data_IF_805029737674
#
_entry.id   IF_805029737674
#
_cell.length_a   1.000
_cell.length_b   1.000
_cell.length_c   1.000
_cell.angle_alpha   90.00
_cell.angle_beta   90.00
_cell.angle_gamma   90.00
#
_symmetry.space_group_name_H-M   'P 1'
#
loop_
_entity.id
_entity.type
_entity.pdbx_description
1 polymer ?
#
# COMPACT_ATOMS: atom_id res chain seq x y z
N UNK A 1 8.78 24.06 -34.25
CA UNK A 1 7.94 23.29 -33.81
C UNK A 1 7.36 22.74 -32.26
N UNK A 2 8.85 23.42 -31.54
CA UNK A 2 8.98 23.20 -30.51
C UNK A 2 8.05 24.62 -29.12
N UNK A 3 7.95 25.66 -29.68
CA UNK A 3 7.19 27.10 -29.12
C UNK A 3 5.68 26.17 -28.92
N UNK A 4 4.74 25.58 -30.32
CA UNK A 4 3.66 25.02 -30.17
C UNK A 4 3.40 24.04 -29.09
N UNK A 5 4.08 22.88 -28.86
CA UNK A 5 4.17 21.96 -28.47
C UNK A 5 4.62 21.88 -26.83
N UNK A 6 5.16 23.28 -26.59
CA UNK A 6 5.72 23.66 -24.90
C UNK A 6 4.27 23.63 -23.96
N UNK A 7 2.88 24.34 -24.50
CA UNK A 7 1.57 24.24 -23.95
C UNK A 7 1.48 23.50 -23.16
N UNK A 8 1.23 22.18 -24.39
CA UNK A 8 0.78 20.83 -23.62
C UNK A 8 1.51 20.21 -23.06
N UNK A 9 2.82 20.48 -23.04
CA UNK A 9 3.76 19.74 -21.95
C UNK A 9 4.02 20.11 -20.70
N UNK A 10 3.40 21.78 -20.34
CA UNK A 10 2.95 22.53 -19.23
C UNK A 10 1.70 21.63 -18.39
N UNK A 11 0.61 20.93 -19.55
CA UNK A 11 -0.53 20.57 -18.78
C UNK A 11 -0.37 19.53 -17.96
N UNK A 12 0.89 18.93 -18.80
CA UNK A 12 0.95 17.62 -18.55
C UNK A 12 1.70 17.36 -17.30
N UNK A 13 3.21 18.51 -17.42
CA UNK A 13 4.00 18.53 -15.95
C UNK A 13 2.95 19.18 -15.11
N UNK A 14 1.98 20.05 -14.67
CA UNK A 14 1.12 20.53 -13.67
C UNK A 14 0.31 19.21 -13.40
N UNK A 15 -0.20 18.67 -14.49
CA UNK A 15 -1.22 17.18 -13.48
C UNK A 15 0.05 16.54 -13.31
N UNK A 16 1.47 16.20 -13.36
CA UNK A 16 1.86 15.02 -12.82
C UNK A 16 2.33 15.68 -11.55
N UNK A 17 2.83 16.95 -11.39
CA UNK A 17 3.18 18.18 -10.07
C UNK A 17 1.89 17.19 -9.14
N UNK A 18 0.31 18.19 -9.50
CA UNK A 18 -0.34 17.56 -8.77
C UNK A 18 -1.13 16.45 -8.23
N UNK A 19 -0.12 15.26 -9.03
CA UNK A 19 -0.63 14.09 -8.84
C UNK A 19 0.35 13.13 -7.71
N UNK A 20 1.58 14.55 -7.89
CA UNK A 20 2.75 13.88 -7.10
C UNK A 20 2.43 14.14 -5.77
N UNK A 21 2.00 15.68 -5.87
CA UNK A 21 1.53 16.01 -3.98
C UNK A 21 0.66 15.20 -3.88
N UNK A 22 -0.58 14.18 -4.34
CA UNK A 22 -1.57 13.69 -3.76
C UNK A 22 -1.12 12.51 -3.19
N UNK A 23 -0.35 11.91 -4.21
CA UNK A 23 0.55 10.84 -3.97
C UNK A 23 1.49 11.08 -2.53
N UNK A 24 2.33 11.87 -2.50
CA UNK A 24 2.86 12.49 -1.14
C UNK A 24 2.05 12.51 0.10
N UNK A 25 0.24 13.16 0.05
CA UNK A 25 -0.51 13.13 0.98
C UNK A 25 -1.04 11.79 1.25
N UNK A 26 -1.02 10.63 0.32
CA UNK A 26 -2.02 9.51 0.55
C UNK A 26 -1.16 8.36 1.15
N UNK A 27 0.07 8.73 0.93
CA UNK A 27 1.66 7.68 1.88
C UNK A 27 1.32 8.10 2.99
N UNK A 28 1.37 7.58 4.10
CA UNK A 28 0.96 7.80 5.60
C UNK A 28 2.42 7.66 5.96
N UNK A 29 2.77 7.33 7.10
CA UNK A 29 4.48 6.78 8.05
C UNK A 29 3.52 5.46 8.24
N UNK A 30 2.66 4.99 8.76
CA UNK A 30 1.97 3.28 8.66
C UNK A 30 2.00 3.05 7.54
N UNK A 31 1.93 3.02 6.52
CA UNK A 31 1.98 2.50 5.08
C UNK A 31 3.33 2.33 5.00
N UNK A 32 4.16 3.16 4.95
CA UNK A 32 5.98 3.59 4.72
C UNK A 32 6.34 2.43 5.73
N UNK A 33 5.90 2.65 7.09
CA UNK A 33 6.86 1.38 7.84
C UNK A 33 6.67 0.24 7.24
N UNK A 34 5.50 -0.35 6.50
CA UNK A 34 5.20 -1.89 5.91
C UNK A 34 5.80 -1.66 4.52
N UNK A 35 5.92 -0.98 4.11
CA UNK A 35 6.26 -0.82 2.38
C UNK A 35 6.80 0.61 2.17
N UNK A 36 8.22 0.60 2.07
CA UNK A 36 9.11 1.61 1.70
C UNK A 36 8.96 1.88 0.29
N UNK A 37 8.39 0.77 -0.91
CA UNK A 37 8.51 0.73 -2.19
C UNK A 37 7.49 1.09 -2.51
N UNK A 38 6.06 1.94 -1.75
CA UNK A 38 4.62 2.15 -2.16
C UNK A 38 4.90 3.34 -3.18
N UNK A 39 5.71 4.32 -2.18
CA UNK A 39 5.60 5.21 -3.40
C UNK A 39 6.69 5.60 -4.42
N UNK A 40 7.73 4.88 -4.14
CA UNK A 40 8.64 5.21 -5.90
C UNK A 40 7.93 4.33 -6.92
N UNK A 41 7.58 3.11 -6.61
CA UNK A 41 6.89 2.21 -7.35
C UNK A 41 5.08 2.77 -7.82
N UNK A 42 4.58 3.68 -7.08
CA UNK A 42 3.20 4.76 -7.77
C UNK A 42 4.07 5.94 -8.36
N UNK A 43 4.80 6.65 -7.72
CA UNK A 43 5.36 7.26 -9.08
C UNK A 43 5.75 7.08 -10.37
N UNK A 44 6.72 5.60 -10.39
CA UNK A 44 6.60 5.17 -11.85
C UNK A 44 5.60 5.00 -12.68
N UNK A 45 4.50 4.39 -11.98
CA UNK A 45 2.85 4.40 -12.88
C UNK A 45 2.39 6.23 -13.07
N UNK A 46 2.70 6.62 -12.35
CA UNK A 46 2.69 8.32 -12.61
C UNK A 46 3.40 8.98 -13.94
N UNK A 47 4.64 8.21 -13.68
CA UNK A 47 5.38 9.33 -15.27
C UNK A 47 4.90 7.64 -16.37
N UNK A 48 4.46 6.95 -16.22
CA UNK A 48 3.71 5.49 -17.58
C UNK A 48 2.55 6.34 -17.87
N UNK A 49 1.99 6.99 -17.24
CA UNK A 49 0.63 7.18 -17.46
C UNK A 49 0.93 8.87 -18.20
N UNK A 50 1.59 9.44 -17.73
CA UNK A 50 2.30 10.98 -17.93
C UNK A 50 2.50 10.74 -19.13
N UNK A 51 3.49 9.59 -19.92
CA UNK A 51 4.09 9.48 -21.20
C UNK A 51 3.07 8.60 -22.27
N UNK A 52 1.66 8.14 -21.64
CA UNK A 52 0.47 8.35 -22.35
C UNK A 52 -0.42 9.47 -22.47
N UNK A 53 -0.04 9.80 -21.63
CA UNK A 53 -0.78 11.48 -21.94
C UNK A 53 -0.11 12.27 -23.15
N UNK A 54 1.06 12.73 -22.84
CA UNK A 54 2.15 12.57 -24.23
C UNK A 54 1.53 12.37 -25.39
N UNK A 55 1.33 10.94 -25.57
CA UNK A 55 1.48 9.82 -26.91
C UNK A 55 -0.13 10.58 -27.32
N UNK A 56 -1.24 10.86 -26.48
CA UNK A 56 -2.55 11.13 -26.95
C UNK A 56 -2.56 12.54 -27.26
N UNK A 57 -2.01 13.54 -26.67
CA UNK A 57 -1.79 14.69 -26.91
C UNK A 57 -1.26 14.76 -28.45
N UNK A 58 -0.31 14.23 -29.05
CA UNK A 58 0.10 14.12 -30.68
C UNK A 58 -0.73 13.55 -31.68
N UNK A 59 -1.82 12.49 -30.70
CA UNK A 59 -2.77 11.84 -31.80
C UNK A 59 -4.37 12.83 -31.87
N UNK A 60 -4.60 13.35 -30.60
CA UNK A 60 -5.36 14.87 -30.68
C UNK A 60 -4.73 15.67 -31.52
N UNK A 61 -3.76 16.30 -31.69
CA UNK A 61 -3.16 17.49 -32.31
C UNK A 61 -3.33 16.93 -34.03
N UNK A 62 -3.46 15.74 -34.75
CA UNK A 62 -3.77 15.42 -35.49
C UNK A 62 -5.04 15.34 -35.97
N UNK A 63 -6.05 15.13 -35.05
CA UNK A 63 -7.52 15.11 -34.65
C UNK A 63 -7.99 16.62 -35.06
N UNK A 64 -7.24 17.53 -34.35
CA UNK A 64 -7.87 18.83 -34.38
C UNK A 64 -7.00 20.00 -35.70
N UNK A 65 -6.19 18.92 -36.38
CA UNK A 65 -5.67 19.53 -38.23
C UNK A 65 -7.21 19.04 -38.95
N UNK A 66 -7.50 17.83 -39.07
CA UNK A 66 -8.74 17.38 -39.60
C UNK A 66 -9.84 18.11 -39.43
N UNK A 67 -10.17 18.20 -38.39
CA UNK A 67 -11.74 18.97 -38.02
C UNK A 67 -11.77 20.36 -38.22
N UNK A 68 -10.65 20.93 -38.23
CA UNK A 68 -10.24 22.45 -38.63
C UNK A 68 -10.33 23.22 -37.23
N UNK A 69 -10.07 22.48 -36.16
CA UNK A 69 -10.74 23.34 -34.63
C UNK A 69 -9.11 24.47 -34.72
N UNK A 70 -9.77 25.50 -35.03
CA UNK A 70 -8.42 26.49 -34.84
C UNK A 70 -8.47 27.50 -33.57
N UNK A 71 -9.23 27.27 -32.44
CA UNK A 71 -9.09 28.10 -31.83
C UNK A 71 -8.39 27.20 -30.55
N UNK A 72 -6.99 27.92 -30.29
CA UNK A 72 -5.92 27.76 -29.31
C UNK A 72 -6.75 27.16 -27.79
N UNK A 73 -7.67 28.11 -27.34
CA UNK A 73 -8.17 28.05 -25.81
C UNK A 73 -9.20 26.75 -26.56
N UNK A 74 -9.87 26.22 -27.12
CA UNK A 74 -10.93 25.09 -27.49
C UNK A 74 -9.97 23.73 -27.23
N UNK A 75 -8.84 23.88 -27.78
CA UNK A 75 -7.99 22.95 -27.94
C UNK A 75 -6.98 22.84 -26.76
N UNK A 76 -6.81 23.38 -26.02
CA UNK A 76 -6.22 23.28 -24.24
C UNK A 76 -7.21 22.75 -23.50
N UNK A 77 -8.36 23.51 -23.92
CA UNK A 77 -9.91 22.73 -22.89
C UNK A 77 -10.09 21.23 -23.00
N UNK A 78 -9.86 21.36 -24.12
CA UNK A 78 -10.20 19.05 -25.06
C UNK A 78 -9.22 18.55 -24.39
N UNK A 79 -7.91 19.12 -24.52
CA UNK A 79 -6.61 18.31 -23.94
C UNK A 79 -6.49 18.09 -22.62
N UNK A 80 -7.07 19.36 -21.52
CA UNK A 80 -7.11 19.08 -20.39
C UNK A 80 -8.52 18.65 -20.00
N UNK A 81 -9.74 18.41 -20.38
CA UNK A 81 -10.85 17.48 -20.04
C UNK A 81 -10.22 16.07 -20.13
N UNK A 82 -9.28 15.40 -21.19
CA UNK A 82 -8.99 13.75 -21.83
C UNK A 82 -7.75 13.37 -20.90
N UNK A 83 -7.24 15.02 -20.41
CA UNK A 83 -5.94 14.46 -19.35
C UNK A 83 -6.19 14.09 -17.59
N UNK A 84 -7.97 14.81 -17.80
CA UNK A 84 -8.32 14.75 -16.11
C UNK A 84 -9.16 13.24 -16.56
N UNK A 85 -9.69 13.17 -17.32
CA UNK A 85 -10.65 11.48 -17.62
C UNK A 85 -9.34 9.83 -17.41
N UNK A 86 -8.29 10.69 -18.41
CA UNK A 86 -7.36 8.98 -17.82
C UNK A 86 -6.93 9.20 -16.84
N UNK A 87 -6.61 10.24 -16.07
CA UNK A 87 -5.93 10.32 -14.66
C UNK A 87 -7.23 10.08 -13.54
N UNK A 88 -8.44 9.95 -14.04
CA UNK A 88 -9.54 10.07 -12.83
C UNK A 88 -9.08 9.21 -12.14
N UNK A 89 -8.68 7.99 -12.63
CA UNK A 89 -8.65 6.86 -11.54
C UNK A 89 -7.75 7.03 -10.00
N UNK A 90 -6.84 7.62 -10.60
CA UNK A 90 -5.40 8.05 -9.64
C UNK A 90 -5.86 9.06 -8.43
N UNK A 91 -6.59 10.24 -8.96
CA UNK A 91 -7.39 11.07 -8.46
C UNK A 91 -8.45 10.68 -7.27
N UNK A 92 -9.41 9.70 -7.91
CA UNK A 92 -10.31 9.02 -6.97
C UNK A 92 -9.90 7.85 -5.89
N UNK A 93 -9.09 6.98 -6.58
CA UNK A 93 -7.89 6.16 -5.55
C UNK A 93 -7.31 7.14 -4.69
N UNK A 94 -6.26 7.92 -4.75
CA UNK A 94 -5.69 8.75 -3.87
C UNK A 94 -6.40 9.85 -2.79
N UNK A 95 -7.51 10.04 -3.23
CA UNK A 95 -8.33 11.01 -2.75
C UNK A 95 -9.21 10.00 -1.72
N UNK A 96 -9.93 9.00 -2.08
CA UNK A 96 -10.29 7.75 -1.09
C UNK A 96 -9.25 7.44 -0.11
N UNK A 97 -8.12 7.37 -0.66
CA UNK A 97 -6.93 6.39 0.68
C UNK A 97 -6.59 7.50 1.64
N UNK A 98 -6.20 9.10 0.99
CA UNK A 98 -6.32 10.16 2.10
C UNK A 98 -7.10 10.22 2.73
N UNK A 99 -8.96 10.05 2.25
CA UNK A 99 -9.90 10.24 3.48
C UNK A 99 -9.50 9.09 4.32
N UNK A 100 -9.68 8.22 3.85
CA UNK A 100 -9.72 6.89 5.25
C UNK A 100 -8.66 6.76 5.45
N UNK A 101 -7.24 6.89 5.53
CA UNK A 101 -6.21 7.25 6.41
C UNK A 101 -5.85 8.35 6.96
N UNK A 102 -6.11 8.85 6.59
CA UNK A 102 -5.60 10.56 7.24
C UNK A 102 -6.76 11.32 7.73
N UNK A 103 -7.69 11.45 7.65
CA UNK A 103 -9.35 11.88 8.11
C UNK A 103 -10.00 11.04 8.98
N UNK A 104 -10.30 9.66 8.58
CA UNK A 104 -11.00 8.76 9.23
C UNK A 104 -10.04 7.97 10.09
N UNK A 105 -8.68 7.56 10.12
CA UNK A 105 -8.18 6.59 10.91
C UNK A 105 -6.98 6.96 11.36
N UNK A 106 -6.80 8.10 11.37
CA UNK A 106 -5.20 8.65 11.33
C UNK A 106 -4.93 8.96 12.89
N UNK A 107 -6.06 8.89 14.39
CA UNK A 107 -5.21 8.71 15.13
C UNK A 107 -4.78 7.02 16.00
N UNK A 108 -6.31 6.33 14.90
CA UNK A 108 -6.07 4.94 15.13
C UNK A 108 -4.87 4.23 14.57
N UNK A 109 -4.32 4.89 13.54
CA UNK A 109 -3.01 4.41 12.80
C UNK A 109 -1.65 4.70 13.41
N UNK A 110 -2.28 6.02 13.80
CA UNK A 110 -1.16 6.55 14.87
C UNK A 110 -0.96 5.99 16.14
N UNK A 111 -1.52 5.56 16.68
CA UNK A 111 -1.45 4.82 18.20
C UNK A 111 -1.17 3.52 17.49
N UNK A 112 -1.46 2.36 16.73
CA UNK A 112 -1.15 1.40 16.15
C UNK A 112 0.28 1.36 15.64
N UNK A 113 1.05 2.71 15.39
CA UNK A 113 2.25 2.87 15.27
C UNK A 113 3.39 2.93 16.16
N UNK A 114 2.63 3.32 17.43
CA UNK A 114 3.71 3.24 18.38
C UNK A 114 3.65 2.31 18.72
N UNK A 115 3.24 1.17 18.70
CA UNK A 115 3.40 -0.47 19.10
C UNK A 115 4.03 -0.92 18.12
N UNK A 116 4.45 -0.77 16.87
CA UNK A 116 5.15 -1.57 15.77
C UNK A 116 6.39 -0.63 15.96
N UNK A 117 7.49 -1.92 15.96
CA UNK A 117 8.95 -1.66 16.10
C UNK A 117 9.82 -2.18 14.89
N UNK A 118 10.60 -1.78 14.90
CA UNK A 118 11.96 -2.46 13.77
C UNK A 118 12.29 -3.45 14.37
N UNK A 119 12.48 -4.65 13.98
CA UNK A 119 13.02 -5.28 14.08
C UNK A 119 15.05 -5.40 13.96
N UNK A 120 15.38 -4.39 14.71
CA UNK A 120 16.80 -4.35 14.53
C UNK A 120 17.86 -4.83 15.25
N UNK A 121 18.76 -5.81 14.17
CA UNK A 121 20.15 -6.50 14.35
C UNK A 121 20.65 -6.30 13.14
N UNK A 122 21.74 -5.64 13.07
CA UNK A 122 23.09 -5.09 11.81
C UNK A 122 22.71 -5.75 10.53
N UNK A 123 21.67 -7.01 10.30
CA UNK A 123 21.54 -7.96 9.13
C UNK A 123 20.52 -8.07 8.20
N UNK A 124 19.40 -8.29 9.55
CA UNK A 124 17.91 -8.25 9.44
C UNK A 124 17.05 -7.23 9.20
N UNK A 125 16.23 -7.43 8.08
CA UNK A 125 15.06 -6.34 7.78
C UNK A 125 13.76 -7.29 8.63
N UNK A 126 12.75 -5.76 9.25
CA UNK A 126 11.64 -6.59 10.04
C UNK A 126 10.99 -5.77 10.27
N UNK A 127 9.87 -6.18 10.74
CA UNK A 127 8.84 -5.24 11.86
C UNK A 127 8.26 -6.10 13.11
N UNK A 128 7.92 -6.12 14.33
CA UNK A 128 7.48 -6.46 15.03
C UNK A 128 6.43 -5.50 15.95
N UNK A 129 5.46 -6.15 15.93
CA UNK A 129 4.47 -5.57 16.87
C UNK A 129 3.63 -6.22 18.16
N UNK A 130 3.23 -5.88 19.46
CA UNK A 130 2.90 -6.66 20.67
C UNK A 130 1.84 -5.32 21.43
N UNK A 131 1.12 -6.09 21.75
CA UNK A 131 -0.40 -5.96 22.26
C UNK A 131 -1.34 -4.96 21.43
N UNK A 132 -1.53 -5.83 19.86
CA UNK A 132 -2.65 -5.44 19.11
C UNK A 132 -3.31 -6.12 19.56
N UNK A 133 -4.44 -4.95 19.32
CA UNK A 133 -6.03 -5.20 19.45
C UNK A 133 -6.57 -5.54 17.60
N UNK A 134 -7.49 -6.87 17.46
CA UNK A 134 -8.19 -7.22 16.23
C UNK A 134 -8.28 -6.10 15.46
N UNK A 135 -8.66 -5.24 15.55
CA UNK A 135 -8.71 -3.61 14.61
C UNK A 135 -7.57 -3.22 14.09
N UNK A 136 -6.55 -3.38 15.04
CA UNK A 136 -5.38 -2.80 14.47
C UNK A 136 -4.62 -3.60 13.71
N UNK A 137 -4.60 -4.58 13.90
CA UNK A 137 -3.68 -5.75 12.82
C UNK A 137 -4.46 -6.54 12.04
N UNK A 138 -5.96 -6.11 11.64
CA UNK A 138 -6.61 -5.77 10.43
C UNK A 138 -6.19 -4.64 9.89
N UNK A 139 -5.70 -3.75 10.16
CA UNK A 139 -5.23 -2.51 9.24
C UNK A 139 -4.03 -2.78 9.00
N UNK A 140 -2.88 -3.72 9.62
CA UNK A 140 -1.63 -4.12 8.93
C UNK A 140 -2.09 -5.03 8.05
N UNK A 141 -3.00 -6.11 8.18
CA UNK A 141 -3.51 -7.10 7.23
C UNK A 141 -4.10 -6.63 5.72
N UNK A 142 -4.50 -5.18 5.44
CA UNK A 142 -4.68 -4.55 3.99
C UNK A 142 -3.09 -4.28 3.64
N UNK A 143 -2.33 -4.55 4.39
CA UNK A 143 -0.94 -3.88 3.44
C UNK A 143 -0.03 -4.94 3.22
N UNK A 144 0.32 -5.89 4.24
CA UNK A 144 0.74 -6.99 4.49
C UNK A 144 -0.06 -8.61 4.12
N UNK A 145 0.68 -9.51 3.64
CA UNK A 145 0.00 -10.40 3.75
C UNK A 145 -0.29 -11.37 5.03
N UNK A 146 0.19 -11.10 5.79
CA UNK A 146 -0.51 -11.83 7.07
C UNK A 146 -1.61 -12.32 7.11
N UNK A 147 -1.49 -13.59 8.17
CA UNK A 147 -2.65 -14.53 8.12
C UNK A 147 -3.73 -13.84 8.53
N UNK A 148 -5.01 -13.95 8.43
CA UNK A 148 -6.27 -13.13 9.46
C UNK A 148 -6.59 -14.32 10.07
N UNK A 149 -7.20 -13.00 10.90
CA UNK A 149 -7.58 -13.62 12.99
C UNK A 149 -9.19 -13.80 12.91
N UNK A 150 -9.62 -14.58 13.98
CA UNK A 150 -10.82 -14.77 14.73
C UNK A 150 -11.15 -13.06 15.00
N UNK A 151 -12.35 -12.74 15.20
CA UNK A 151 -12.84 -11.72 15.48
C UNK A 151 -12.68 -11.25 16.95
N UNK A 152 -12.35 -12.51 17.81
CA UNK A 152 -12.36 -12.41 19.10
C UNK A 152 -11.21 -12.46 19.41
N UNK A 153 -9.75 -12.17 18.57
CA UNK A 153 -8.09 -12.58 19.06
C UNK A 153 -8.20 -10.88 19.82
N UNK A 154 -7.38 -11.22 20.64
CA UNK A 154 -6.98 -10.38 21.61
C UNK A 154 -5.38 -10.40 21.72
N UNK A 155 -4.94 -9.45 22.37
CA UNK A 155 -3.31 -9.55 22.96
C UNK A 155 -2.52 -10.30 21.56
N UNK A 156 -3.03 -9.42 20.50
CA UNK A 156 -2.10 -9.84 18.97
C UNK A 156 -0.59 -9.35 19.08
N UNK A 157 0.36 -10.37 18.62
CA UNK A 157 1.93 -9.93 18.40
C UNK A 157 2.08 -10.54 17.75
N UNK A 158 3.22 -10.08 16.71
CA UNK A 158 3.75 -10.44 15.14
C UNK A 158 5.52 -10.19 15.40
N UNK A 159 5.98 -10.70 14.75
CA UNK A 159 7.30 -10.46 14.32
C UNK A 159 7.42 -11.01 13.06
N UNK A 160 7.83 -9.86 11.83
CA UNK A 160 7.97 -10.44 10.55
C UNK A 160 9.70 -10.10 10.27
N UNK A 161 10.45 -11.01 10.14
CA UNK A 161 12.36 -10.72 9.56
C UNK A 161 12.54 -11.05 7.99
N UNK A 162 13.26 -10.59 7.30
CA UNK A 162 13.54 -11.05 6.15
C UNK A 162 14.91 -10.41 5.66
N UNK A 163 14.83 -11.16 4.68
CA UNK A 163 16.83 -10.80 4.50
C UNK A 163 17.06 -9.77 3.52
N UNK A 164 16.27 -8.86 2.72
CA UNK A 164 16.03 -8.48 1.93
C UNK A 164 16.60 -8.11 0.31
N UNK A 165 17.11 -9.51 0.50
CA UNK A 165 17.92 -10.03 -1.09
C UNK A 165 17.35 -11.00 -1.42
N UNK A 166 17.70 -11.81 -0.32
CA UNK A 166 16.86 -13.59 -0.92
C UNK A 166 15.01 -13.67 -0.17
N UNK A 167 14.28 -14.28 -1.11
CA UNK A 167 12.81 -14.57 -0.71
C UNK A 167 12.78 -15.19 0.67
N UNK A 168 13.83 -14.95 1.62
CA UNK A 168 13.86 -15.63 2.70
C UNK A 168 13.34 -14.88 3.97
N UNK A 169 12.05 -15.17 4.35
CA UNK A 169 11.80 -14.27 5.59
C UNK A 169 11.50 -15.65 7.00
N UNK A 170 11.11 -14.84 8.00
CA UNK A 170 10.76 -15.55 8.83
C UNK A 170 9.13 -15.17 9.89
N UNK A 171 8.35 -15.84 10.01
CA UNK A 171 6.85 -14.35 10.49
C UNK A 171 6.67 -15.69 11.59
N UNK A 172 6.12 -14.87 12.43
CA UNK A 172 5.81 -14.89 13.70
C UNK A 172 4.48 -13.99 14.33
N UNK A 173 3.39 -15.26 14.91
CA UNK A 173 2.26 -14.60 15.71
C UNK A 173 1.70 -15.22 16.54
N UNK A 174 1.39 -14.75 17.47
CA UNK A 174 0.77 -14.62 19.14
C UNK A 174 -0.28 -13.76 19.53
N UNK A 175 -1.55 -14.93 19.93
CA UNK A 175 -3.14 -13.98 19.65
C UNK A 175 -3.68 -15.12 20.97
N UNK A 176 -4.10 -14.36 22.19
CA UNK A 176 -5.19 -15.11 22.86
C UNK A 176 -6.75 -15.00 22.55
N UNK A 177 -7.29 -16.17 22.39
CA UNK A 177 -8.65 -16.65 21.99
C UNK A 177 -9.25 -16.69 23.51
N UNK A 178 -10.99 -17.36 23.61
CA UNK A 178 -11.79 -17.24 24.71
C UNK A 178 -11.32 -19.10 24.41
N UNK A 179 -11.56 -19.36 25.61
CA UNK A 179 -11.23 -21.28 25.89
C UNK A 179 -11.80 -21.96 25.10
N UNK A 180 -12.94 -21.51 25.05
CA UNK A 180 -13.83 -22.78 24.23
C UNK A 180 -13.88 -22.35 22.77
N UNK A 181 -13.26 -21.60 22.18
CA UNK A 181 -13.04 -21.65 20.74
C UNK A 181 -12.21 -22.51 20.19
N UNK A 182 -12.51 -23.38 19.41
CA UNK A 182 -11.57 -24.54 18.37
C UNK A 182 -10.27 -23.78 17.73
N UNK A 183 -9.39 -24.07 17.75
CA UNK A 183 -8.00 -23.64 17.37
C UNK A 183 -7.18 -25.13 16.68
N UNK A 184 -7.12 -24.72 15.20
CA UNK A 184 -6.82 -26.10 14.47
C UNK A 184 -5.11 -25.87 14.75
N UNK A 185 -4.42 -27.24 14.85
CA UNK A 185 -3.17 -27.17 14.98
C UNK A 185 -2.63 -27.44 13.18
N UNK A 186 -1.45 -27.14 13.36
CA UNK A 186 -0.94 -27.79 11.72
C UNK A 186 0.62 -27.89 12.03
N UNK A 187 1.17 -28.64 11.60
CA UNK A 187 2.59 -28.36 11.56
C UNK A 187 2.73 -29.03 9.89
N UNK A 188 3.16 -28.44 8.95
CA UNK A 188 3.60 -28.11 7.23
C UNK A 188 5.19 -28.11 6.88
N UNK A 189 5.95 -28.64 6.31
CA UNK A 189 7.08 -28.24 6.10
C UNK A 189 7.58 -29.56 5.14
N UNK A 190 7.67 -28.24 3.78
CA UNK A 190 8.11 -28.51 2.16
C UNK A 190 9.30 -28.03 1.89
N UNK A 191 10.43 -28.56 1.71
CA UNK A 191 11.75 -28.54 1.31
C UNK A 191 12.33 -27.11 2.57
N UNK A 192 12.20 -25.93 1.98
CA UNK A 192 12.57 -25.24 2.69
C UNK A 192 11.78 -24.19 3.46
N UNK A 193 10.55 -24.11 2.78
CA UNK A 193 9.36 -23.73 3.54
C UNK A 193 8.70 -24.57 4.74
N UNK A 194 8.41 -23.75 5.68
CA UNK A 194 8.05 -24.45 7.01
C UNK A 194 6.39 -23.77 7.35
N UNK A 195 5.25 -24.30 8.10
CA UNK A 195 3.96 -23.27 8.44
C UNK A 195 4.20 -24.54 9.95
N UNK A 196 3.71 -23.49 11.03
CA UNK A 196 2.86 -24.72 11.96
C UNK A 196 2.45 -23.40 12.39
N UNK A 197 0.85 -24.31 13.51
CA UNK A 197 0.16 -23.40 14.57
C UNK A 197 0.14 -24.31 15.72
N UNK A 198 -0.24 -23.69 16.53
CA UNK A 198 0.24 -24.55 18.40
C UNK A 198 -0.94 -23.81 19.01
N UNK A 199 -1.27 -24.45 20.20
CA UNK A 199 -1.69 -23.34 21.06
C UNK A 199 -1.38 -24.01 22.77
N UNK A 200 -1.40 -22.66 23.47
CA UNK A 200 -1.13 -23.31 24.71
C UNK A 200 -2.32 -22.35 25.44
N UNK A 201 -3.17 -23.29 26.69
CA UNK A 201 -4.19 -22.65 27.30
C UNK A 201 -3.61 -22.44 28.47
N UNK A 202 -3.65 -20.87 28.72
CA UNK A 202 -3.72 -19.86 29.73
C UNK A 202 -4.90 -19.44 30.51
N UNK A 203 -4.77 -20.23 31.68
CA UNK A 203 -5.91 -19.86 32.33
C UNK A 203 -7.28 -19.88 31.77
N UNK A 204 -8.07 -18.98 31.39
CA UNK A 204 -9.00 -19.20 30.58
C UNK A 204 -9.52 -18.66 29.32
N UNK A 205 -7.57 -18.23 28.68
CA UNK A 205 -7.65 -17.81 27.38
C UNK A 205 -7.01 -18.93 27.10
N UNK A 206 -6.75 -18.91 25.10
CA UNK A 206 -5.93 -19.96 24.66
C UNK A 206 -5.07 -19.09 24.03
N UNK A 207 -3.52 -19.03 24.23
CA UNK A 207 -2.62 -18.59 23.56
C UNK A 207 -2.61 -19.39 22.26
N UNK A 208 -2.45 -19.23 20.71
CA UNK A 208 -2.12 -19.34 19.71
C UNK A 208 -0.69 -18.83 19.21
N UNK A 209 0.22 -19.75 19.01
CA UNK A 209 0.96 -19.35 17.96
C UNK A 209 1.50 -20.00 16.74
N UNK A 210 1.94 -18.88 16.11
CA UNK A 210 2.02 -19.47 14.43
C UNK A 210 3.16 -18.78 14.28
N UNK A 211 3.64 -19.33 13.29
CA UNK A 211 4.66 -19.72 12.41
C UNK A 211 4.82 -19.96 11.32
N UNK A 212 5.82 -19.32 10.36
CA UNK A 212 5.69 -19.67 8.80
C UNK A 212 7.04 -18.68 8.72
N UNK A 213 8.07 -19.69 7.41
CA UNK A 213 8.89 -19.48 7.20
C UNK A 213 9.72 -19.86 5.82
N UNK A 214 10.34 -19.18 4.78
CA UNK A 214 11.08 -19.79 3.95
C UNK A 214 12.71 -19.21 3.99
N UNK A 215 13.33 -20.16 4.06
CA UNK A 215 14.89 -20.34 3.73
C UNK A 215 15.69 -20.71 2.71
#
# INVERSE_FOLDING_TARGET
MIKKSLKYLIIILLNLLFLTILLLFWTDKFELEFNKLVRPIEFLKLIGISLVGLVLIGVLTIVFRKLNVESLKTRIGIVVVFILIINSYFYIDYGMRIYSNKITNSEFREEALKKISNVGIELAYGTQAENLTGKEYLEITKIKWFPKLPIKAENISFRYDYDGFLPDYSFSLSYDLPKEMKVDTMNYKDGTFSKSQNFKVIGDRKRVIYYEGQW
#
